data_IF_243815201089
#
_entry.id   IF_243815201089
#
_cell.length_a   1.000
_cell.length_b   1.000
_cell.length_c   1.000
_cell.angle_alpha   90.00
_cell.angle_beta   90.00
_cell.angle_gamma   90.00
#
_symmetry.space_group_name_H-M   'P 1'
#
loop_
_entity.id
_entity.type
_entity.pdbx_description
1 polymer ?
#
# COMPACT_ATOMS: atom_id res chain seq x y z
N UNK A 1 -76.98 -19.72 33.02
CA UNK A 1 -75.57 -20.64 32.50
C UNK A 1 -74.71 -20.25 31.47
N UNK A 2 -73.40 -20.40 31.21
CA UNK A 2 -72.19 -20.38 30.19
C UNK A 2 -73.05 -19.58 29.01
N UNK A 3 -72.49 -18.46 28.57
CA UNK A 3 -71.02 -17.83 28.45
C UNK A 3 -70.33 -18.56 27.57
N UNK A 4 -70.20 -17.74 26.49
CA UNK A 4 -68.75 -18.41 25.47
C UNK A 4 -68.79 -17.05 24.61
N UNK A 5 -68.07 -15.79 24.65
CA UNK A 5 -67.56 -14.88 23.83
C UNK A 5 -66.53 -15.61 23.05
N UNK A 6 -66.59 -15.55 21.80
CA UNK A 6 -65.06 -15.92 20.99
C UNK A 6 -65.11 -14.89 20.22
N UNK A 7 -63.84 -14.05 21.00
CA UNK A 7 -62.50 -13.21 20.56
C UNK A 7 -61.93 -14.14 18.85
N UNK A 8 -61.59 -12.63 18.15
CA UNK A 8 -60.58 -13.20 17.09
C UNK A 8 -60.66 -11.97 16.40
N UNK A 9 -60.18 -10.49 17.01
CA UNK A 9 -59.80 -9.29 17.00
C UNK A 9 -58.03 -9.96 16.41
N UNK A 10 -58.57 -9.29 14.56
CA UNK A 10 -57.58 -9.38 13.75
C UNK A 10 -56.62 -8.57 13.81
N UNK A 11 -55.35 -8.46 14.65
CA UNK A 11 -54.32 -7.82 14.55
C UNK A 11 -53.65 -7.29 13.58
N UNK A 12 -54.04 -6.10 13.48
CA UNK A 12 -53.40 -5.28 11.58
C UNK A 12 -51.62 -5.00 12.58
N UNK A 13 -50.90 -5.45 12.45
CA UNK A 13 -49.35 -5.37 12.14
C UNK A 13 -49.29 -4.24 11.05
N UNK A 14 -49.68 -2.67 10.93
CA UNK A 14 -48.83 -1.91 10.70
C UNK A 14 -47.54 -2.19 10.24
N UNK A 15 -46.46 -2.12 9.14
CA UNK A 15 -45.41 -2.07 8.91
C UNK A 15 -44.53 -0.95 9.26
N UNK A 16 -43.62 -1.36 10.42
CA UNK A 16 -42.99 -0.55 10.73
C UNK A 16 -41.97 -0.47 10.21
N UNK A 17 -41.77 0.20 8.53
CA UNK A 17 -40.33 0.47 7.79
C UNK A 17 -39.52 1.45 8.87
N UNK A 18 -38.62 1.25 9.58
CA UNK A 18 -37.67 1.67 10.30
C UNK A 18 -37.08 1.70 8.60
N UNK A 19 -36.79 2.65 7.65
CA UNK A 19 -36.12 3.25 6.74
C UNK A 19 -34.37 3.22 7.59
N UNK A 20 -33.91 2.53 7.41
CA UNK A 20 -32.43 2.94 8.13
C UNK A 20 -31.29 3.54 7.12
N UNK A 21 -31.96 5.07 7.49
CA UNK A 21 -30.42 5.39 6.76
C UNK A 21 -29.32 5.17 6.86
N UNK A 22 -29.03 4.52 6.12
CA UNK A 22 -27.44 4.16 6.02
C UNK A 22 -27.06 5.62 5.59
N UNK A 23 -26.77 6.73 6.11
CA UNK A 23 -25.47 7.58 5.56
C UNK A 23 -24.50 6.69 5.28
N UNK A 24 -24.27 6.59 4.48
CA UNK A 24 -22.58 6.08 3.53
C UNK A 24 -22.00 7.12 3.79
N UNK A 25 -21.32 6.88 4.63
CA UNK A 25 -20.53 8.15 4.13
C UNK A 25 -19.58 7.81 3.04
N UNK A 26 -19.70 8.72 1.63
CA UNK A 26 -19.08 8.16 0.28
C UNK A 26 -17.77 8.38 1.28
N UNK A 27 -17.05 7.24 1.45
CA UNK A 27 -15.80 7.05 1.06
C UNK A 27 -15.19 6.94 -0.06
N UNK A 28 -14.12 8.12 -0.22
CA UNK A 28 -12.97 7.81 -1.82
C UNK A 28 -13.15 6.20 -1.78
N UNK A 29 -12.91 6.08 -3.19
CA UNK A 29 -12.97 4.48 -3.74
C UNK A 29 -11.38 3.87 -2.96
N UNK A 30 -10.66 3.20 -2.22
CA UNK A 30 -9.82 2.90 -1.70
C UNK A 30 -9.04 2.92 -2.68
N UNK A 31 -7.26 3.35 -2.94
CA UNK A 31 -6.86 3.63 -3.92
C UNK A 31 -6.17 1.76 -4.35
N UNK A 32 -6.60 1.44 -5.34
CA UNK A 32 -5.87 0.21 -5.98
C UNK A 32 -5.13 -0.45 -5.68
N UNK A 33 -4.00 -0.58 -4.33
CA UNK A 33 -2.57 -0.59 -4.02
C UNK A 33 -2.46 -1.98 -4.31
N UNK A 34 -3.25 -3.04 -3.88
CA UNK A 34 -3.38 -4.23 -3.92
C UNK A 34 -2.10 -4.96 -5.64
N UNK A 35 -1.00 -6.13 -5.52
CA UNK A 35 -0.93 -6.35 -6.43
C UNK A 35 0.91 -6.51 -6.36
N UNK A 36 1.21 -6.96 -8.10
CA UNK A 36 2.78 -7.08 -7.76
C UNK A 36 3.09 -6.07 -8.52
N UNK A 37 4.04 -4.95 -8.55
CA UNK A 37 4.59 -3.85 -9.11
C UNK A 37 6.40 -4.10 -9.30
N UNK A 38 6.19 -3.61 -10.63
CA UNK A 38 7.93 -4.11 -11.17
C UNK A 38 8.43 -2.56 -11.04
N UNK A 39 9.17 -2.49 -10.49
CA UNK A 39 9.77 -0.62 -10.40
C UNK A 39 10.72 -0.62 -11.81
N UNK A 40 10.07 0.92 -12.29
CA UNK A 40 10.77 0.62 -13.76
C UNK A 40 12.07 1.69 -13.16
N UNK A 41 11.93 2.89 -12.84
CA UNK A 41 12.45 3.83 -12.60
C UNK A 41 12.30 4.34 -11.61
N UNK A 42 13.63 4.79 -10.61
CA UNK A 42 13.85 5.52 -8.98
C UNK A 42 14.51 6.95 -9.28
N UNK A 43 14.26 7.85 -8.44
CA UNK A 43 14.94 9.56 -8.53
C UNK A 43 15.34 9.90 -7.33
N UNK A 44 16.50 9.66 -6.50
CA UNK A 44 17.02 10.54 -5.41
C UNK A 44 17.19 11.68 -5.39
N UNK A 45 16.65 12.38 -4.99
CA UNK A 45 17.27 14.20 -4.76
C UNK A 45 17.91 14.09 -3.11
N UNK A 46 19.31 14.35 -2.95
CA UNK A 46 19.98 14.30 -2.16
C UNK A 46 21.09 15.60 -2.09
N UNK A 47 20.64 16.73 -1.09
CA UNK A 47 21.87 17.70 -1.22
C UNK A 47 22.05 18.40 -2.39
N UNK A 48 20.94 18.59 -2.88
CA UNK A 48 20.88 19.62 -4.26
C UNK A 48 21.26 18.83 -5.23
N UNK A 49 21.54 17.37 -5.51
CA UNK A 49 22.06 16.76 -6.48
C UNK A 49 20.69 15.76 -6.70
N UNK A 50 20.72 15.47 -8.18
CA UNK A 50 19.71 14.15 -8.42
C UNK A 50 20.10 13.04 -8.76
N UNK A 51 19.72 11.95 -8.71
CA UNK A 51 20.17 10.61 -9.76
C UNK A 51 18.78 9.79 -10.09
N UNK A 52 18.88 9.48 -10.97
CA UNK A 52 17.93 9.02 -11.97
C UNK A 52 18.60 7.69 -12.40
N UNK A 53 17.54 6.59 -12.12
CA UNK A 53 18.34 5.33 -11.85
C UNK A 53 17.29 4.34 -12.62
N UNK A 54 17.51 4.03 -13.67
CA UNK A 54 16.73 3.16 -14.52
C UNK A 54 16.61 1.40 -14.23
N UNK A 55 15.92 0.96 -13.65
CA UNK A 55 15.57 -0.77 -13.33
C UNK A 55 15.35 -1.53 -14.40
N UNK A 56 15.39 -1.00 -15.76
CA UNK A 56 14.71 -2.14 -16.46
C UNK A 56 15.92 -3.26 -17.04
N UNK A 57 16.99 -2.93 -16.72
CA UNK A 57 18.30 -3.37 -17.74
C UNK A 57 18.97 -4.21 -16.37
N UNK A 58 19.72 -3.89 -15.76
CA UNK A 58 20.51 -5.06 -14.62
C UNK A 58 20.11 -5.49 -13.31
N UNK A 59 18.88 -4.73 -13.32
CA UNK A 59 18.44 -4.79 -11.87
C UNK A 59 16.84 -5.66 -12.26
N UNK A 60 16.28 -6.41 -11.42
CA UNK A 60 14.89 -6.42 -11.30
C UNK A 60 14.52 -6.40 -10.38
N UNK A 61 13.34 -5.34 -9.79
CA UNK A 61 12.71 -5.27 -8.30
C UNK A 61 11.30 -4.91 -8.63
N UNK A 62 10.90 -5.84 -7.59
CA UNK A 62 9.42 -5.87 -7.66
C UNK A 62 9.12 -5.84 -6.12
N UNK A 63 7.81 -5.27 -5.95
CA UNK A 63 7.14 -4.60 -4.62
C UNK A 63 6.06 -5.32 -4.61
N UNK A 64 5.29 -6.27 -3.82
CA UNK A 64 4.23 -7.21 -3.22
C UNK A 64 3.81 -6.21 -2.41
N UNK A 65 2.30 -5.85 -2.58
CA UNK A 65 1.64 -5.27 -1.96
C UNK A 65 0.30 -6.03 -1.33
N UNK A 66 -0.05 -6.70 -0.30
CA UNK A 66 -1.56 -7.93 -0.24
C UNK A 66 -1.87 -6.51 0.49
N UNK A 67 -3.36 -7.13 1.54
CA UNK A 67 -4.24 -5.86 1.96
C UNK A 67 -3.54 -5.27 3.22
N UNK A 68 -2.45 -5.76 4.11
CA UNK A 68 -2.05 -5.19 5.47
C UNK A 68 -0.32 -5.08 5.15
N UNK A 69 0.39 -5.89 4.45
CA UNK A 69 1.68 -5.68 4.36
C UNK A 69 2.32 -5.84 2.98
N UNK A 70 3.23 -5.30 3.09
CA UNK A 70 4.02 -5.37 1.33
C UNK A 70 5.51 -5.73 1.88
N UNK A 71 6.08 -6.41 0.66
CA UNK A 71 7.56 -6.66 0.81
C UNK A 71 8.17 -6.72 -0.78
N UNK A 72 9.56 -6.00 -0.73
CA UNK A 72 10.12 -5.93 -1.91
C UNK A 72 11.30 -6.77 -2.16
N UNK A 73 11.51 -6.99 -3.19
CA UNK A 73 12.59 -7.70 -3.58
C UNK A 73 13.39 -7.35 -5.05
N UNK A 74 15.18 -7.30 -4.46
CA UNK A 74 15.51 -7.15 -5.97
C UNK A 74 17.09 -7.66 -5.92
N UNK A 75 17.06 -7.84 -7.44
CA UNK A 75 17.99 -9.14 -7.88
C UNK A 75 18.84 -8.27 -8.99
N UNK A 76 20.29 -8.55 -9.22
CA UNK A 76 21.36 -8.41 -9.86
C UNK A 76 20.45 -9.80 -11.56
N UNK A 77 20.26 -9.21 -12.58
CA UNK A 77 19.99 -9.65 -13.75
C UNK A 77 20.87 -10.65 -14.70
N UNK A 78 21.87 -9.82 -14.78
CA UNK A 78 22.73 -10.36 -15.35
C UNK A 78 24.29 -10.47 -14.75
N UNK A 79 24.55 -10.30 -13.60
CA UNK A 79 25.54 -10.68 -12.86
C UNK A 79 26.23 -11.33 -12.85
N UNK A 80 28.04 -12.10 -13.08
CA UNK A 80 28.49 -13.62 -12.61
C UNK A 80 28.05 -13.21 -10.85
N UNK A 81 27.66 -15.01 -11.14
CA UNK A 81 27.60 -15.47 -9.72
C UNK A 81 28.70 -14.52 -8.63
N UNK A 82 29.37 -14.80 -8.84
CA UNK A 82 30.66 -13.90 -8.04
C UNK A 82 30.25 -12.19 -7.53
N UNK A 83 29.80 -11.75 -8.46
CA UNK A 83 28.73 -10.14 -8.14
C UNK A 83 27.07 -10.13 -7.91
N UNK A 84 26.56 -11.38 -7.88
CA UNK A 84 25.13 -11.20 -7.57
C UNK A 84 24.84 -10.57 -6.14
N UNK A 85 24.43 -9.60 -6.72
CA UNK A 85 23.63 -8.89 -5.30
C UNK A 85 21.92 -9.46 -5.35
N UNK A 86 21.47 -9.73 -3.91
CA UNK A 86 20.27 -9.77 -3.62
C UNK A 86 19.88 -8.71 -2.56
N UNK A 87 18.52 -8.24 -2.62
CA UNK A 87 18.51 -7.05 -1.80
C UNK A 87 16.67 -7.72 -1.36
N UNK A 88 16.12 -7.09 -0.13
CA UNK A 88 14.49 -7.69 0.00
C UNK A 88 14.70 -6.57 1.96
N UNK A 89 13.29 -6.41 1.19
CA UNK A 89 12.66 -5.69 2.79
C UNK A 89 10.78 -6.10 2.83
N UNK A 90 10.20 -5.21 3.92
CA UNK A 90 9.20 -5.91 3.76
C UNK A 90 8.43 -5.63 5.29
N UNK A 91 6.82 -5.29 6.10
CA UNK A 91 6.92 -4.92 6.72
C UNK A 91 4.93 -4.63 6.52
N UNK A 92 4.62 -4.32 7.57
CA UNK A 92 3.32 -3.85 7.58
C UNK A 92 2.95 -2.26 6.54
N UNK A 93 1.83 -2.02 6.55
CA UNK A 93 1.41 -0.40 6.22
C UNK A 93 0.67 -0.04 6.30
N UNK A 94 0.29 0.78 5.99
CA UNK A 94 -1.17 2.06 6.46
C UNK A 94 -1.44 2.48 5.08
N UNK A 95 -2.99 2.77 4.65
CA UNK A 95 -3.21 3.33 4.02
C UNK A 95 -4.66 4.30 3.45
N UNK A 96 -4.01 5.59 4.09
CA UNK A 96 -5.53 6.33 4.26
C UNK A 96 -5.24 7.32 2.50
N UNK A 97 -6.27 8.09 2.17
CA UNK A 97 -6.64 8.46 1.14
C UNK A 97 -5.37 8.23 0.06
N UNK A 98 -4.39 9.01 -0.14
CA UNK A 98 -2.97 8.94 -1.17
C UNK A 98 -2.13 8.40 -0.29
N UNK A 99 -2.02 8.39 1.10
CA UNK A 99 -0.97 8.62 2.18
C UNK A 99 -0.55 7.18 2.44
N UNK A 100 0.42 6.97 1.97
CA UNK A 100 1.19 5.32 2.13
C UNK A 100 2.42 5.26 2.82
N UNK A 101 2.03 4.63 4.42
CA UNK A 101 2.70 4.43 5.33
C UNK A 101 3.69 2.90 5.29
N UNK A 102 4.27 2.93 4.97
CA UNK A 102 5.43 1.49 5.22
C UNK A 102 5.90 1.76 7.00
N UNK A 103 5.83 0.53 7.57
CA UNK A 103 6.33 0.02 8.46
C UNK A 103 7.33 -0.71 8.66
N UNK A 104 8.78 -0.56 8.21
CA UNK A 104 9.76 -1.48 7.82
C UNK A 104 10.48 -2.59 8.82
N UNK A 105 9.88 -3.71 8.63
CA UNK A 105 10.12 -4.67 10.04
C UNK A 105 11.23 -6.13 9.39
N UNK A 106 11.54 -5.80 8.37
CA UNK A 106 12.47 -6.85 7.56
C UNK A 106 12.99 -5.84 6.34
N UNK A 107 14.64 -5.82 6.77
CA UNK A 107 15.25 -5.15 5.89
C UNK A 107 16.64 -5.92 5.97
N UNK A 108 17.10 -6.22 4.60
CA UNK A 108 18.91 -6.55 4.19
C UNK A 108 19.66 -5.46 5.34
N UNK A 109 19.13 -4.08 5.22
CA UNK A 109 20.46 -3.32 5.82
C UNK A 109 19.56 -2.86 7.49
N UNK A 110 20.00 -3.98 8.36
CA UNK A 110 19.02 -3.76 9.54
C UNK A 110 18.81 -2.50 10.02
N UNK A 111 19.78 -1.45 10.00
CA UNK A 111 19.93 0.03 10.61
C UNK A 111 18.38 0.90 9.62
N UNK A 112 18.14 0.14 8.73
CA UNK A 112 16.75 0.71 8.33
C UNK A 112 15.60 0.21 8.79
N UNK A 113 15.21 -1.15 9.92
CA UNK A 113 14.32 -1.12 10.46
C UNK A 113 13.40 -1.32 11.69
N UNK A 114 12.41 -0.79 12.27
CA UNK A 114 11.60 0.26 13.33
C UNK A 114 11.22 1.20 12.42
N UNK A 115 11.67 1.84 10.96
CA UNK A 115 11.74 2.84 10.51
C UNK A 115 9.93 3.25 10.22
N UNK A 116 9.48 4.21 9.91
CA UNK A 116 8.34 4.51 9.48
C UNK A 116 8.54 5.16 7.96
N UNK A 117 8.40 4.32 6.96
CA UNK A 117 8.20 5.57 5.74
C UNK A 117 7.11 5.97 5.02
N UNK A 118 6.84 7.26 4.83
CA UNK A 118 5.82 7.83 4.44
C UNK A 118 5.81 8.55 3.15
N UNK A 119 4.85 7.85 2.15
CA UNK A 119 4.42 8.20 1.18
C UNK A 119 3.34 8.74 0.03
N UNK A 120 3.88 9.77 -0.50
CA UNK A 120 1.89 9.92 -1.49
C UNK A 120 2.02 9.24 -2.86
N UNK A 121 0.76 8.35 -2.86
CA UNK A 121 0.71 7.48 -3.86
C UNK A 121 -0.18 8.14 -5.23
N UNK A 122 0.26 7.73 -6.41
CA UNK A 122 -0.37 7.52 -7.49
C UNK A 122 -0.61 6.64 -7.94
N UNK A 123 -2.00 6.26 -8.54
CA UNK A 123 -2.33 5.23 -9.50
C UNK A 123 -2.85 5.90 -11.13
N UNK A 124 -2.28 5.17 -12.29
CA UNK A 124 -3.00 6.13 -13.28
C UNK A 124 -3.20 4.60 -14.01
N UNK A 125 -4.04 4.04 -14.54
CA UNK A 125 -3.87 2.45 -14.94
C UNK A 125 -3.40 1.64 -14.40
N UNK A 126 -2.15 1.17 -15.43
CA UNK A 126 -1.29 -0.23 -14.75
C UNK A 126 0.11 0.79 -13.95
N UNK A 127 -0.07 2.33 -13.59
CA UNK A 127 1.37 2.91 -13.61
C UNK A 127 0.99 3.33 -11.60
N UNK A 128 2.20 3.05 -10.91
CA UNK A 128 1.47 3.13 -9.50
C UNK A 128 3.01 4.47 -9.46
N UNK A 129 2.93 5.95 -8.72
CA UNK A 129 3.82 6.39 -8.92
C UNK A 129 4.06 6.73 -7.04
N UNK A 130 5.30 6.73 -6.41
CA UNK A 130 5.32 6.94 -5.19
C UNK A 130 6.81 7.98 -4.49
N UNK A 131 5.96 8.98 -4.09
CA UNK A 131 7.22 9.76 -3.41
C UNK A 131 7.06 10.44 -2.10
N UNK A 132 8.34 10.45 -1.32
CA UNK A 132 8.44 10.77 0.23
C UNK A 132 10.04 11.23 0.47
N UNK A 133 9.63 11.32 1.82
CA UNK A 133 11.23 11.57 2.21
C UNK A 133 11.74 10.14 3.13
N UNK A 134 12.46 9.88 2.90
CA UNK A 134 13.53 8.48 3.54
C UNK A 134 14.26 9.20 4.60
N UNK A 135 14.41 9.38 5.75
CA UNK A 135 15.25 9.94 6.67
C UNK A 135 15.19 8.55 7.67
N UNK A 136 16.59 8.50 8.05
CA UNK A 136 17.33 7.40 8.45
C UNK A 136 18.77 7.82 9.30
N UNK A 137 18.28 8.55 10.51
CA UNK A 137 19.77 9.42 11.32
C UNK A 137 20.55 8.67 10.80
N UNK A 138 20.88 7.36 11.84
CA UNK A 138 21.62 6.56 11.71
C UNK A 138 22.63 6.09 10.86
N UNK A 139 21.95 6.23 9.22
CA UNK A 139 22.41 6.03 8.42
C UNK A 139 22.94 7.01 7.49
N UNK A 140 22.62 8.20 7.83
CA UNK A 140 23.02 9.32 7.40
C UNK A 140 22.09 9.62 6.28
N UNK A 141 21.06 9.34 6.10
CA UNK A 141 20.16 8.88 5.08
C UNK A 141 19.03 10.22 5.12
N UNK A 142 19.02 11.00 4.22
CA UNK A 142 17.38 12.41 4.56
C UNK A 142 17.71 12.70 3.12
N UNK A 143 16.77 12.13 2.36
CA UNK A 143 16.47 12.10 0.63
C UNK A 143 15.49 12.37 0.27
N UNK A 144 15.00 12.96 -1.06
CA UNK A 144 13.66 12.30 -1.39
C UNK A 144 14.06 11.40 -2.10
N UNK A 145 12.77 10.27 -2.45
CA UNK A 145 12.34 9.41 -3.21
C UNK A 145 11.31 9.16 -4.37
N UNK A 146 11.69 9.36 -5.08
CA UNK A 146 10.25 9.07 -6.01
C UNK A 146 10.31 7.55 -7.26
N UNK A 147 9.26 6.82 -7.18
CA UNK A 147 9.49 5.53 -7.83
C UNK A 147 8.35 5.53 -8.60
N UNK A 148 8.73 5.08 -9.85
CA UNK A 148 7.60 4.52 -10.95
C UNK A 148 7.46 3.25 -11.00
N UNK A 149 6.76 2.46 -10.81
CA UNK A 149 6.09 0.77 -11.01
C UNK A 149 5.23 0.68 -12.25
N UNK A 150 5.22 -0.57 -13.11
CA UNK A 150 4.21 -1.19 -13.56
C UNK A 150 3.68 -2.25 -12.57
N UNK A 151 2.87 -2.08 -13.27
CA UNK A 151 1.43 -3.43 -12.30
C UNK A 151 2.35 -4.91 -13.16
N UNK A 152 2.02 -6.11 -12.55
CA UNK A 152 2.50 -7.28 -13.48
C UNK A 152 1.01 -8.23 -13.05
N UNK A 153 0.99 -8.76 -14.59
CA UNK A 153 0.00 -9.40 -14.66
C UNK A 153 -0.28 -10.92 -14.02
#
# INVERSE_FOLDING_TARGET
MKLTLRFFAMIILFAACKVKSSSEAITAPALPIEGTWKLLSGTLIEKGDTTVTEYTKNISFIKIINKDHFAFLSHDVNAPDSAKTFDAGGGSYSLKDSTYTEHLEYCKEREWEGHDFSFTITIKNDTLTQSGIEKVDNAGVDRMNIEKYVRLK
#
